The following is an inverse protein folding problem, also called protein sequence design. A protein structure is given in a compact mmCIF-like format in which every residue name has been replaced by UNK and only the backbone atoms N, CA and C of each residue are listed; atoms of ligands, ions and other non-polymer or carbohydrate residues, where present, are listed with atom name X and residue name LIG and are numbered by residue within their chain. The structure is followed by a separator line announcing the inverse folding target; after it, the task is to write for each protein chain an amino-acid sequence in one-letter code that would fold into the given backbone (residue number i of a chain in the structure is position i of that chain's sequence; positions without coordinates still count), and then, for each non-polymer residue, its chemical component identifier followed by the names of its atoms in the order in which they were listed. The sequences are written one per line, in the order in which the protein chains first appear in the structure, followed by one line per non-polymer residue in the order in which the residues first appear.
data_IF_928599798035
#
_entry.id   IF_928599798035
#
_cell.length_a   1.000
_cell.length_b   1.000
_cell.length_c   1.000
_cell.angle_alpha   90.00
_cell.angle_beta   90.00
_cell.angle_gamma   90.00
#
_symmetry.space_group_name_H-M   'P 1'
#
loop_
_entity.id
_entity.type
_entity.pdbx_description
1 polymer ?
#
# COMPACT_ATOMS: atom_id res chain seq x y z
N UNK A 1 16.55 12.25 -2.36
CA UNK A 1 15.09 12.81 -2.39
C UNK A 1 14.72 12.42 -3.08
N UNK A 2 13.26 11.03 -3.02
CA UNK A 2 12.13 10.37 -4.05
C UNK A 2 10.97 11.33 -3.18
N UNK A 3 10.70 11.91 -4.66
CA UNK A 3 9.22 12.18 -4.64
C UNK A 3 8.47 11.27 -4.40
N UNK A 4 6.90 11.14 -4.07
CA UNK A 4 5.92 10.82 -4.73
C UNK A 4 5.80 10.98 -6.15
N UNK A 5 5.70 9.88 -6.87
CA UNK A 5 5.73 10.08 -7.88
C UNK A 5 4.89 8.91 -8.61
N UNK A 6 4.58 8.62 -10.00
CA UNK A 6 3.28 7.73 -10.81
C UNK A 6 3.92 5.94 -9.94
N UNK A 7 5.49 6.08 -10.23
CA UNK A 7 5.95 4.95 -9.78
C UNK A 7 6.05 4.22 -8.62
N UNK A 8 5.67 4.83 -7.52
CA UNK A 8 5.00 4.30 -5.99
C UNK A 8 3.51 4.35 -5.71
N UNK A 9 2.74 4.62 -6.54
CA UNK A 9 1.34 5.20 -6.35
C UNK A 9 0.82 3.47 -6.03
N UNK A 10 1.50 2.20 -6.22
CA UNK A 10 1.03 1.63 -5.55
C UNK A 10 1.09 1.04 -4.24
N UNK A 11 2.46 1.36 -3.46
CA UNK A 11 2.98 0.94 -2.38
C UNK A 11 1.53 2.22 -1.86
N UNK A 12 1.54 3.77 -2.26
CA UNK A 12 0.48 4.55 -1.36
C UNK A 12 -0.84 3.84 -1.78
N UNK A 13 -1.13 3.18 -2.65
CA UNK A 13 -2.38 2.41 -2.55
C UNK A 13 -2.63 1.15 -1.99
N UNK A 14 -1.60 0.99 -1.80
CA UNK A 14 -1.36 -0.80 -0.82
C UNK A 14 -1.39 -0.12 1.15
N UNK A 15 -0.73 0.84 1.14
CA UNK A 15 -0.71 1.71 2.95
C UNK A 15 -2.07 2.40 2.95
N UNK A 16 -2.89 2.66 2.06
CA UNK A 16 -4.34 2.88 1.78
C UNK A 16 -4.91 2.68 1.73
N UNK A 17 -4.79 1.00 1.40
CA UNK A 17 -6.06 -0.09 1.65
C UNK A 17 -5.30 -0.55 3.16
N UNK A 18 -4.18 -0.21 4.04
CA UNK A 18 -3.51 -0.96 5.19
C UNK A 18 -4.73 0.08 6.07
N UNK A 19 -4.78 1.23 5.78
CA UNK A 19 -5.06 2.29 6.82
C UNK A 19 -7.04 1.91 7.04
N UNK A 20 -7.61 1.52 5.41
CA UNK A 20 -8.85 1.18 5.23
C UNK A 20 -9.29 -0.11 6.30
N UNK A 21 -8.06 -1.10 6.14
CA UNK A 21 -8.52 -2.41 6.54
C UNK A 21 -8.72 -2.37 8.50
N UNK A 22 -7.92 -0.91 8.97
CA UNK A 22 -8.42 -0.88 10.43
C UNK A 22 -9.42 -0.02 10.54
N UNK A 23 -9.95 0.69 9.32
CA UNK A 23 -11.77 1.31 9.55
C UNK A 23 -11.52 2.44 10.55
N UNK A 24 -10.69 2.63 11.08
CA UNK A 24 -10.35 3.42 12.60
C UNK A 24 -9.23 4.53 12.58
N UNK A 25 -8.77 5.73 11.84
CA UNK A 25 -7.73 6.17 11.95
C UNK A 25 -6.53 6.55 13.22
N UNK A 26 -7.77 5.92 14.55
CA UNK A 26 -6.26 5.82 15.53
C UNK A 26 -5.66 4.56 15.66
N UNK A 27 -6.63 3.47 15.40
CA UNK A 27 -5.84 2.19 15.22
C UNK A 27 -4.63 2.12 14.12
N UNK A 28 -4.65 2.59 13.08
CA UNK A 28 -3.82 2.75 12.17
C UNK A 28 -2.89 3.75 12.59
N UNK A 29 -3.11 4.96 13.04
CA UNK A 29 -2.16 5.71 13.75
C UNK A 29 -1.35 4.99 14.88
N UNK A 30 -1.56 3.83 15.30
CA UNK A 30 -1.17 3.31 16.31
C UNK A 30 -0.54 2.20 16.08
N UNK A 31 -0.51 1.69 14.67
CA UNK A 31 0.45 1.14 13.95
C UNK A 31 1.74 2.01 13.60
N UNK A 32 1.26 2.90 12.84
CA UNK A 32 2.50 3.53 12.54
C UNK A 32 3.22 4.64 13.32
N UNK A 33 3.27 4.46 14.67
CA UNK A 33 3.95 4.99 16.04
C UNK A 33 4.69 4.04 16.18
N UNK A 34 4.27 2.88 16.07
CA UNK A 34 4.82 1.64 17.12
C UNK A 34 5.76 1.43 15.81
N UNK A 35 5.82 1.46 14.39
CA UNK A 35 6.50 1.24 13.70
C UNK A 35 7.99 2.26 13.80
N UNK A 36 7.61 3.55 13.96
CA UNK A 36 8.36 5.00 14.46
C UNK A 36 9.13 4.32 15.53
N UNK A 37 8.79 4.30 16.83
CA UNK A 37 9.57 3.26 17.64
C UNK A 37 10.66 2.58 17.50
N UNK A 38 10.05 1.64 16.71
CA UNK A 38 11.45 0.49 16.08
C UNK A 38 12.21 0.32 15.46
N UNK A 39 12.01 1.56 14.60
CA UNK A 39 12.76 1.61 13.44
C UNK A 39 14.18 2.43 13.85
N UNK A 40 15.10 1.85 13.76
CA UNK A 40 16.57 2.16 13.66
C UNK A 40 17.11 3.90 12.32
N UNK A 41 16.63 4.93 13.20
CA UNK A 41 16.75 5.46 12.22
C UNK A 41 18.17 6.12 11.97
N UNK A 42 18.50 6.41 10.51
CA UNK A 42 19.73 6.36 9.83
C UNK A 42 19.58 7.94 9.59
N UNK A 43 20.52 8.81 9.72
CA UNK A 43 21.10 10.33 9.09
C UNK A 43 21.23 10.38 7.99
N UNK A 44 21.81 9.05 7.09
CA UNK A 44 21.90 9.18 5.58
C UNK A 44 20.29 8.90 4.78
N UNK A 45 19.63 8.11 5.43
CA UNK A 45 18.89 7.51 4.86
C UNK A 45 18.13 8.06 3.44
N UNK A 46 17.07 7.92 2.90
CA UNK A 46 16.62 8.67 1.72
C UNK A 46 14.76 9.36 2.19
N UNK A 47 14.26 10.06 1.78
CA UNK A 47 13.58 10.57 2.66
C UNK A 47 12.40 10.43 1.13
N UNK A 48 11.39 9.79 1.80
CA UNK A 48 10.19 10.11 0.75
C UNK A 48 9.16 11.08 0.77
N UNK A 49 8.90 12.35 -0.42
CA UNK A 49 8.04 13.69 0.21
C UNK A 49 6.97 13.66 -0.03
N UNK A 50 5.83 13.64 0.82
CA UNK A 50 4.59 13.62 0.62
C UNK A 50 3.98 15.31 0.80
N UNK A 51 3.29 15.67 -0.16
CA UNK A 51 3.04 16.74 -0.23
C UNK A 51 1.10 17.40 -1.59
N UNK A 52 0.73 17.52 -0.12
CA UNK A 52 -1.05 17.14 -0.76
C UNK A 52 -1.84 18.45 -1.56
N UNK A 53 -0.40 19.73 -2.10
CA UNK A 53 -1.20 20.46 -3.20
C UNK A 53 -0.82 19.71 -4.45
N UNK A 54 0.21 18.67 -4.81
CA UNK A 54 0.33 18.12 -5.94
C UNK A 54 -0.57 17.45 -6.62
N UNK A 55 -1.25 17.92 -8.14
CA UNK A 55 -2.16 17.61 -8.19
C UNK A 55 -2.35 15.72 -8.87
N UNK A 56 -1.19 15.50 -8.61
CA UNK A 56 -0.70 14.13 -8.72
C UNK A 56 -0.48 13.28 -7.62
N UNK A 57 -0.79 13.56 -6.54
CA UNK A 57 -1.20 12.86 -5.42
C UNK A 57 -2.82 12.46 -5.18
N UNK A 58 -2.92 11.73 -6.43
CA UNK A 58 -4.44 12.24 -6.34
C UNK A 58 -4.76 10.33 -5.39
N UNK A 59 -5.34 10.72 -4.11
CA UNK A 59 -5.77 9.24 -3.62
C UNK A 59 -5.84 9.62 -1.96
N UNK A 60 -4.60 10.15 -1.52
CA UNK A 60 -4.25 10.00 0.17
C UNK A 60 -5.57 10.49 0.90
N UNK A 61 -5.58 9.66 1.65
CA UNK A 61 -6.71 10.01 2.33
C UNK A 61 -6.79 10.85 3.25
N UNK A 62 -6.48 12.35 4.04
CA UNK A 62 -6.61 13.11 5.28
C UNK A 62 -5.93 12.63 6.34
N UNK A 63 -6.88 11.55 6.77
CA UNK A 63 -6.67 10.79 8.58
C UNK A 63 -5.24 9.80 8.13
N UNK A 64 -4.85 9.41 6.57
CA UNK A 64 -3.39 8.36 6.41
C UNK A 64 -2.56 9.56 6.16
N UNK A 65 -2.90 10.80 5.55
CA UNK A 65 -1.93 11.65 6.01
C UNK A 65 -0.99 12.36 6.90
N UNK A 66 -2.43 12.62 7.96
CA UNK A 66 -2.16 13.38 9.28
C UNK A 66 -1.50 12.24 9.97
N UNK A 67 -1.60 10.46 10.18
CA UNK A 67 -0.47 9.57 10.19
C UNK A 67 0.64 9.80 10.19
N UNK A 68 0.72 9.88 8.70
CA UNK A 68 2.49 9.98 7.77
C UNK A 68 3.01 11.15 8.56
N UNK A 69 2.17 12.47 8.17
CA UNK A 69 2.47 13.57 8.83
C UNK A 69 2.94 13.79 10.23
N UNK A 70 2.26 12.79 11.02
CA UNK A 70 2.82 12.93 12.63
C UNK A 70 4.23 12.00 12.64
N UNK A 71 3.85 10.75 11.62
CA UNK A 71 5.36 9.92 12.02
C UNK A 71 6.22 10.67 11.41
N UNK A 72 6.69 11.05 10.65
CA UNK A 72 7.75 12.32 10.33
C UNK A 72 8.06 13.10 11.15
N UNK A 73 7.43 13.85 11.89
CA UNK A 73 7.29 14.79 12.84
C UNK A 73 8.19 14.01 14.11
N UNK A 74 7.46 13.27 14.38
CA UNK A 74 8.52 12.15 15.44
C UNK A 74 9.97 11.95 15.36
N UNK A 75 9.62 11.17 13.88
CA UNK A 75 11.48 11.05 13.43
C UNK A 75 12.43 11.88 13.24
N UNK A 76 11.95 13.50 13.40
CA UNK A 76 12.57 14.51 12.88
C UNK A 76 12.61 14.52 14.66
N UNK A 77 12.09 14.99 15.60
CA UNK A 77 12.07 14.65 17.26
C UNK A 77 13.33 13.36 17.28
N UNK A 78 13.32 12.29 16.85
CA UNK A 78 14.63 11.56 17.20
C UNK A 78 15.58 11.49 17.02
N UNK A 79 15.38 12.39 15.65
CA UNK A 79 16.86 12.18 15.00
C UNK A 79 16.56 13.69 14.35
N UNK A 80 16.95 14.71 14.91
CA UNK A 80 17.43 16.07 14.89
C UNK A 80 18.38 16.00 13.48
N UNK A 81 19.17 15.54 13.25
CA UNK A 81 20.14 15.65 12.05
C UNK A 81 19.32 15.37 10.51
N UNK A 82 17.97 14.92 10.79
CA UNK A 82 17.17 15.22 9.83
C UNK A 82 16.38 16.69 9.33
N UNK A 83 16.78 17.47 10.23
CA UNK A 83 16.13 18.83 10.00
C UNK A 83 17.38 19.31 8.72
N UNK A 84 18.26 18.57 8.11
CA UNK A 84 19.21 19.17 7.46
C UNK A 84 19.00 18.94 6.00
N UNK A 85 18.19 17.65 6.05
CA UNK A 85 17.79 16.87 4.56
C UNK A 85 16.33 16.84 4.41
N UNK A 86 15.51 16.77 5.80
CA UNK A 86 14.08 17.06 5.81
C UNK A 86 13.95 18.69 5.45
N UNK A 87 13.07 18.72 4.07
CA UNK A 87 13.23 19.90 3.63
C UNK A 87 11.91 20.61 4.71
N UNK A 88 11.69 20.45 5.90
CA UNK A 88 10.89 20.50 7.09
C UNK A 88 10.94 22.30 7.49
N UNK A 89 11.44 22.82 6.34
CA UNK A 89 11.20 24.64 6.30
C UNK A 89 9.87 24.84 5.37
N UNK A 90 9.18 23.99 5.48
CA UNK A 90 7.71 23.94 5.36
C UNK A 90 6.86 24.39 6.55
N UNK A 91 6.52 26.25 6.69
CA UNK A 91 5.80 26.45 7.80
C UNK A 91 4.65 26.13 6.90
N UNK A 92 3.91 25.56 6.10
CA UNK A 92 2.94 25.38 6.37
C UNK A 92 2.52 24.00 6.13
N UNK A 93 1.06 23.35 6.55
CA UNK A 93 0.85 21.90 7.19
C UNK A 93 0.76 20.95 6.00
N UNK A 94 1.13 21.48 4.41
CA UNK A 94 0.98 20.83 3.40
C UNK A 94 1.89 19.80 2.52
N UNK A 95 3.04 19.88 3.26
CA UNK A 95 4.01 18.55 3.18
C UNK A 95 5.03 17.74 4.40
N UNK A 96 5.10 16.80 4.01
CA UNK A 96 6.08 16.21 5.23
C UNK A 96 7.14 15.12 4.21
N UNK A 97 7.96 14.49 5.44
CA UNK A 97 8.92 13.25 4.82
C UNK A 97 8.96 12.64 6.02
N UNK A 98 8.99 11.75 5.28
CA UNK A 98 9.20 10.29 5.98
C UNK A 98 10.90 9.19 5.05
N UNK A 99 11.12 8.79 6.59
CA UNK A 99 12.33 7.88 6.03
C UNK A 99 12.22 6.77 5.02
N UNK A 100 12.32 6.68 3.89
CA UNK A 100 11.75 5.67 2.89
C UNK A 100 12.17 3.85 3.49
N UNK A 101 12.78 3.62 4.43
CA UNK A 101 12.48 2.68 5.21
C UNK A 101 11.39 2.24 5.91
N UNK A 102 11.41 3.28 6.78
CA UNK A 102 9.73 3.34 7.29
C UNK A 102 8.86 3.41 6.67
N UNK A 103 8.83 4.39 5.28
CA UNK A 103 7.92 3.84 3.97
C UNK A 103 7.71 2.52 3.81
N UNK A 104 9.21 1.65 3.34
CA UNK A 104 8.97 0.33 3.02
C UNK A 104 8.18 -0.53 4.43
N UNK A 105 9.01 -0.01 5.73
CA UNK A 105 8.24 -1.12 6.35
C UNK A 105 6.67 -0.95 6.71
N UNK A 106 6.09 0.41 6.43
CA UNK A 106 4.74 0.79 6.71
C UNK A 106 3.72 -0.84 4.82
N UNK A 107 4.87 -0.19 4.33
CA UNK A 107 4.26 -0.99 2.87
C UNK A 107 4.37 -2.48 2.76
N UNK A 108 5.61 -3.42 3.68
CA UNK A 108 5.61 -4.49 4.27
C UNK A 108 4.18 -4.97 4.63
N UNK A 109 3.82 -3.94 5.52
CA UNK A 109 2.87 -4.54 6.43
C UNK A 109 0.99 -4.40 6.18
N UNK A 110 1.00 -3.23 4.81
CA UNK A 110 0.30 -3.61 3.83
C UNK A 110 0.33 -4.39 2.81
N UNK A 111 1.45 -5.09 2.61
CA UNK A 111 1.20 -6.23 1.81
C UNK A 111 0.10 -7.35 2.37
N UNK A 112 -1.01 -7.88 1.50
CA UNK A 112 -1.70 -8.81 2.39
C UNK A 112 -0.71 -10.26 2.59
N UNK A 113 -1.18 -10.75 3.87
CA UNK A 113 -0.63 -11.88 4.56
C UNK A 113 -0.36 -13.12 3.01
N UNK A 114 0.75 -13.87 2.66
CA UNK A 114 0.82 -14.65 2.02
C UNK A 114 0.01 -15.75 2.27
N UNK A 115 -0.80 -15.98 2.94
CA UNK A 115 -1.48 -17.22 3.50
C UNK A 115 -3.10 -16.52 3.30
N UNK A 116 -3.39 -15.49 3.92
CA UNK A 116 -4.61 -14.92 4.16
C UNK A 116 -4.85 -14.87 2.68
N UNK A 117 -4.52 -14.19 1.64
CA UNK A 117 -4.41 -14.16 -0.32
C UNK A 117 -4.92 -15.38 -0.83
N UNK A 118 -4.02 -15.93 -0.46
CA UNK A 118 -4.12 -17.57 -0.93
C UNK A 118 -5.77 -18.32 -0.41
N UNK A 119 -5.72 -18.04 0.99
CA UNK A 119 -7.13 -18.59 1.67
C UNK A 119 -8.40 -17.83 0.84
N UNK A 120 -8.08 -15.91 0.85
CA UNK A 120 -9.11 -15.60 0.62
C UNK A 120 -9.41 -15.89 -1.09
N UNK A 121 -8.65 -15.81 -2.08
CA UNK A 121 -8.78 -16.45 -3.47
C UNK A 121 -9.43 -17.65 -3.41
N UNK A 122 -9.06 -18.45 -2.55
CA UNK A 122 -9.40 -20.19 -3.00
C UNK A 122 -10.59 -19.64 -2.93
N UNK A 123 -11.33 -19.11 -1.41
CA UNK A 123 -12.72 -19.01 -1.42
C UNK A 123 -13.21 -18.47 -2.27
N UNK A 124 -12.71 -17.16 -3.08
CA UNK A 124 -13.33 -16.63 -4.29
C UNK A 124 -13.56 -17.76 -5.01
N UNK A 125 -12.64 -18.59 -5.79
CA UNK A 125 -12.84 -19.45 -6.52
C UNK A 125 -13.92 -20.33 -6.36
N UNK A 126 -13.96 -20.95 -4.92
CA UNK A 126 -14.63 -21.90 -4.26
C UNK A 126 -16.20 -21.79 -4.75
N UNK A 127 -16.63 -20.22 -4.06
CA UNK A 127 -17.83 -19.47 -4.14
C UNK A 127 -18.36 -19.34 -5.18
N UNK A 128 -17.69 -18.95 -6.16
CA UNK A 128 -18.17 -18.62 -7.84
C UNK A 128 -17.85 -19.96 -8.48
N UNK A 129 -17.52 -21.21 -8.65
CA UNK A 129 -17.63 -22.53 -8.90
C UNK A 129 -19.26 -22.96 -7.84
N UNK A 130 -19.56 -22.96 -6.88
CA UNK A 130 -20.59 -23.26 -6.56
C UNK A 130 -21.46 -22.66 -7.12
N UNK A 131 -21.41 -21.35 -7.06
CA UNK A 131 -22.77 -20.75 -7.79
C UNK A 131 -22.93 -20.83 -9.47
N UNK A 132 -22.13 -21.43 -10.00
CA UNK A 132 -22.03 -21.80 -11.77
C UNK A 132 -22.31 -23.29 -11.46
N UNK A 133 -22.48 -23.91 -10.12
CA UNK A 133 -23.05 -25.76 -10.43
C UNK A 133 -24.56 -25.76 -9.95
N UNK A 134 -25.32 -24.51 -9.09
CA UNK A 134 -26.18 -23.48 -8.67
C UNK A 134 -27.21 -23.16 -9.82
N UNK A 135 -26.55 -22.89 -11.04
CA UNK A 135 -27.53 -22.60 -12.06
C UNK A 135 -27.72 -20.73 -12.27
N UNK A 136 -27.14 -20.30 -11.52
CA UNK A 136 -27.58 -18.69 -11.29
C UNK A 136 -26.58 -18.27 -12.98
N UNK A 137 -27.10 -17.20 -13.47
CA UNK A 137 -27.01 -16.80 -14.73
C UNK A 137 -25.92 -15.78 -14.40
N UNK A 138 -25.50 -15.31 -13.90
CA UNK A 138 -23.74 -14.89 -13.66
C UNK A 138 -23.05 -15.86 -14.20
N UNK A 139 -22.69 -15.63 -15.56
CA UNK A 139 -20.97 -16.25 -15.89
C UNK A 139 -20.25 -16.06 -15.10
N UNK A 140 -19.26 -17.22 -14.37
CA UNK A 140 -18.01 -16.46 -13.65
C UNK A 140 -17.43 -16.07 -14.85
N UNK A 141 -17.20 -16.86 -15.93
CA UNK A 141 -16.17 -16.33 -17.02
C UNK A 141 -16.04 -14.50 -16.96
N UNK A 142 -16.95 -14.22 -17.14
CA UNK A 142 -17.57 -12.73 -16.81
C UNK A 142 -17.15 -11.76 -15.60
N UNK A 143 -17.14 -12.33 -14.55
CA UNK A 143 -16.77 -11.24 -13.61
C UNK A 143 -14.92 -11.32 -12.90
N UNK A 144 -15.04 -9.90 -13.17
CA UNK A 144 -13.71 -9.63 -12.94
C UNK A 144 -12.64 -9.88 -11.89
N UNK A 145 -13.67 -10.26 -10.21
CA UNK A 145 -13.41 -10.56 -9.62
C UNK A 145 -13.32 -12.08 -9.92
N UNK A 146 -13.57 -12.89 -10.22
CA UNK A 146 -13.44 -14.44 -10.63
C UNK A 146 -12.14 -14.45 -11.28
N UNK A 147 -12.05 -13.88 -12.48
CA UNK A 147 -10.80 -13.87 -13.12
C UNK A 147 -9.68 -13.31 -12.69
N UNK A 148 -9.99 -12.14 -11.76
CA UNK A 148 -8.25 -12.10 -10.97
C UNK A 148 -7.91 -12.91 -10.00
N UNK A 149 -8.93 -13.56 -9.74
CA UNK A 149 -8.90 -14.97 -8.40
C UNK A 149 -8.36 -15.48 -8.83
N UNK A 150 -8.50 -15.92 -10.11
CA UNK A 150 -8.30 -17.57 -11.29
C UNK A 150 -6.51 -17.06 -11.15
N UNK A 151 -6.61 -16.12 -11.58
CA UNK A 151 -5.03 -15.19 -12.22
C UNK A 151 -4.41 -15.66 -11.52
N UNK A 152 -4.50 -15.32 -9.83
CA UNK A 152 -3.87 -15.04 -9.05
C UNK A 152 -3.41 -16.75 -8.32
N UNK A 153 -4.05 -17.63 -8.49
CA UNK A 153 -4.00 -19.16 -7.81
C UNK A 153 -3.23 -19.21 -8.93
N UNK A 154 -3.53 -19.60 -10.54
CA UNK A 154 -2.86 -19.74 -11.10
C UNK A 154 -1.17 -19.24 -11.38
N UNK A 155 -0.86 -17.88 -10.79
CA UNK A 155 0.19 -17.96 -11.03
C UNK A 155 1.20 -18.54 -9.32
N UNK A 156 0.29 -18.30 -8.50
CA UNK A 156 0.59 -19.37 -7.30
C UNK A 156 1.22 -20.85 -7.31
N UNK A 157 0.32 -21.46 -8.21
CA UNK A 157 0.89 -22.78 -8.66
C UNK A 157 1.59 -22.76 -9.30
N UNK A 158 2.44 -21.54 -9.81
CA UNK A 158 3.12 -21.86 -11.03
C UNK A 158 4.45 -21.73 -10.18
N UNK A 159 4.17 -21.24 -8.98
CA UNK A 159 5.38 -20.79 -7.79
C UNK A 159 5.95 -19.61 -7.56
N UNK A 160 5.46 -18.82 -8.10
CA UNK A 160 4.73 -16.96 -7.47
C UNK A 160 4.71 -17.12 -6.09
N UNK A 161 5.55 -15.88 -5.71
CA UNK A 161 4.93 -15.28 -4.53
C UNK A 161 3.87 -14.32 -4.39
N UNK A 162 2.99 -14.26 -3.78
CA UNK A 162 1.84 -13.67 -3.59
C UNK A 162 1.76 -12.15 -4.17
N UNK A 163 3.34 -11.52 -3.49
CA UNK A 163 3.98 -10.55 -3.83
C UNK A 163 4.04 -10.42 -5.54
N UNK A 164 4.62 -11.49 -6.54
CA UNK A 164 4.99 -11.53 -7.68
C UNK A 164 3.81 -11.61 -8.32
N UNK A 165 2.55 -12.59 -8.00
CA UNK A 165 1.29 -12.73 -8.53
C UNK A 165 0.50 -11.65 -8.70
N UNK A 166 0.58 -11.03 -7.54
CA UNK A 166 -0.32 -9.75 -7.52
C UNK A 166 0.40 -8.78 -8.41
N UNK A 167 1.59 -8.54 -8.65
CA UNK A 167 2.47 -7.53 -9.64
C UNK A 167 2.28 -8.20 -10.63
N UNK A 168 2.54 -9.48 -11.14
CA UNK A 168 1.90 -9.96 -12.48
C UNK A 168 0.19 -9.40 -12.90
N UNK A 169 -0.61 -9.31 -12.10
CA UNK A 169 -1.84 -9.00 -12.22
C UNK A 169 -1.95 -7.95 -12.32
N UNK A 170 -1.64 -6.85 -11.88
CA UNK A 170 -1.34 -5.31 -11.86
C UNK A 170 -1.47 -5.27 -13.36
N UNK A 171 0.29 -5.86 -13.53
CA UNK A 171 0.80 -5.69 -15.32
C UNK A 171 0.16 -5.90 -15.64
N UNK A 172 -0.91 -7.19 -16.05
CA UNK A 172 -1.43 -7.71 -16.69
C UNK A 172 -2.43 -7.04 -17.34
N UNK A 173 -3.73 -6.00 -16.03
CA UNK A 173 -4.61 -5.11 -16.34
C UNK A 173 -4.31 -4.16 -17.04
N UNK A 174 -2.75 -3.51 -16.59
CA UNK A 174 -2.19 -2.25 -17.44
C UNK A 174 -2.48 -2.51 -18.88
N UNK A 175 -1.43 -3.49 -19.17
CA UNK A 175 -1.64 -4.09 -20.58
C UNK A 175 -2.83 -4.76 -21.36
N UNK A 176 -3.89 -4.72 -20.60
CA UNK A 176 -5.10 -4.90 -20.82
C UNK A 176 -6.18 -3.80 -21.60
N UNK A 177 -5.29 -2.67 -20.86
CA UNK A 177 -6.20 -1.91 -21.12
C UNK A 177 -5.48 -0.43 -21.91
N UNK A 178 -4.04 -0.57 -22.34
CA UNK A 178 -3.25 0.04 -23.07
C UNK A 178 -2.51 0.89 -22.73
N UNK A 179 -1.98 0.68 -21.20
CA UNK A 179 -1.70 1.55 -20.32
C UNK A 179 -0.06 1.23 -20.46
#
# INVERSE_FOLDING_TARGET
MQDLTRENHDQLDAIEGLAARFGDPVKFSRLVDALVERYPLDSKEEIIRLCVIRPGLIGLQPDTYRALLNAGRRCLQREPAFADRFPMKFHDEQSCGIPHGLWLELYEHALPDPFAVRHGVQKVVDASALHASEGHPDRPEEDPAFLDAQFLVERQQAGDSVVEAFNALVTHKRLQRGE
#
